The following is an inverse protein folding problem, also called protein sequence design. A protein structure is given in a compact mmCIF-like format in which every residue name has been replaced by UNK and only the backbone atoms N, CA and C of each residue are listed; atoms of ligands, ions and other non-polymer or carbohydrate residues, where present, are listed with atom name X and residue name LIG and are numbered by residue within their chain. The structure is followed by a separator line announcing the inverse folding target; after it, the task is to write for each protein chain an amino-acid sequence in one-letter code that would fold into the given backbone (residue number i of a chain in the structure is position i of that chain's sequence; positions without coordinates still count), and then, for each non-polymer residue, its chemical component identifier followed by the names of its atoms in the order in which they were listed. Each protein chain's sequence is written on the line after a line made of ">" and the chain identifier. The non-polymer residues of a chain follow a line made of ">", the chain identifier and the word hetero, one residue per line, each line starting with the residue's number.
data_IF_080322020855
#
_entry.id   IF_080322020855
#
_cell.length_a   1.000
_cell.length_b   1.000
_cell.length_c   1.000
_cell.angle_alpha   90.00
_cell.angle_beta   90.00
_cell.angle_gamma   90.00
#
_symmetry.space_group_name_H-M   'P 1'
#
loop_
_entity.id
_entity.type
_entity.pdbx_description
1 polymer ?
#
# COMPACT_ATOMS: atom_id res chain seq x y z
N UNK A 1 5.59 2.29 -39.34
CA UNK A 1 4.19 2.19 -38.58
C UNK A 1 4.87 2.22 -37.33
N UNK A 2 5.16 3.07 -36.64
CA UNK A 2 6.07 3.13 -35.28
C UNK A 2 5.97 4.24 -34.38
N UNK A 3 5.55 5.64 -34.68
CA UNK A 3 5.25 6.94 -34.08
C UNK A 3 3.67 6.67 -33.69
N UNK A 4 2.73 6.09 -34.41
CA UNK A 4 1.46 6.11 -33.67
C UNK A 4 0.81 5.56 -32.33
N UNK A 5 1.52 4.18 -32.21
CA UNK A 5 1.33 3.06 -31.19
C UNK A 5 1.92 4.15 -29.44
N UNK A 6 3.27 4.26 -29.82
CA UNK A 6 3.46 5.47 -28.35
C UNK A 6 2.77 6.69 -27.92
N UNK A 7 2.44 7.14 -28.90
CA UNK A 7 1.20 8.19 -29.18
C UNK A 7 -0.11 7.09 -28.53
N UNK A 8 -0.21 5.76 -28.76
CA UNK A 8 -1.55 5.56 -28.05
C UNK A 8 -1.53 4.93 -26.86
N UNK A 9 0.13 4.58 -26.55
CA UNK A 9 0.56 4.00 -25.11
C UNK A 9 0.32 5.15 -24.17
N UNK A 10 0.94 6.29 -24.66
CA UNK A 10 0.59 7.75 -23.81
C UNK A 10 -1.08 8.24 -24.11
N UNK A 11 -1.42 8.12 -24.98
CA UNK A 11 -3.23 8.34 -24.76
C UNK A 11 -3.87 7.44 -23.67
N UNK A 12 -3.79 5.93 -23.84
CA UNK A 12 -4.85 5.26 -22.91
C UNK A 12 -4.31 5.43 -21.47
N UNK A 13 -3.28 6.34 -21.18
CA UNK A 13 -3.79 6.46 -19.15
C UNK A 13 -5.00 7.23 -19.11
N UNK A 14 -5.91 6.24 -19.13
CA UNK A 14 -6.96 7.14 -18.45
C UNK A 14 -6.73 7.35 -16.74
N UNK A 15 -6.74 8.39 -16.43
CA UNK A 15 -6.01 8.33 -14.58
C UNK A 15 -7.09 7.49 -14.20
N UNK A 16 -8.39 6.74 -14.43
CA UNK A 16 -9.26 6.01 -13.36
C UNK A 16 -8.70 5.12 -13.92
N UNK A 17 -7.87 4.11 -14.83
CA UNK A 17 -7.46 3.22 -14.70
C UNK A 17 -6.31 2.83 -14.42
N UNK A 18 -5.45 4.14 -14.02
CA UNK A 18 -3.75 4.07 -13.89
C UNK A 18 -3.83 4.02 -12.24
N UNK A 19 -4.98 4.71 -11.58
CA UNK A 19 -5.67 4.84 -9.89
C UNK A 19 -6.12 3.38 -9.88
N UNK A 20 -7.07 2.61 -10.36
CA UNK A 20 -7.01 1.42 -10.14
C UNK A 20 -6.41 0.34 -9.64
N UNK A 21 -5.29 0.43 -10.78
CA UNK A 21 -3.96 -0.50 -10.64
C UNK A 21 -3.29 -0.25 -9.69
N UNK A 22 -2.94 1.16 -9.81
CA UNK A 22 -2.34 1.65 -7.89
C UNK A 22 -2.82 0.89 -6.85
N UNK A 23 -4.09 1.38 -6.83
CA UNK A 23 -4.87 0.18 -6.09
C UNK A 23 -4.86 -1.22 -6.00
N UNK A 24 -5.18 -1.57 -7.55
CA UNK A 24 -4.94 -3.13 -6.74
C UNK A 24 -3.79 -3.62 -6.67
N UNK A 25 -2.19 -3.01 -6.99
CA UNK A 25 -1.07 -2.84 -6.68
C UNK A 25 -0.56 -2.87 -5.33
N UNK A 26 -1.76 -1.98 -4.42
CA UNK A 26 -1.22 -1.40 -2.83
C UNK A 26 -2.38 -2.40 -2.35
N UNK A 27 -3.47 -3.18 -2.69
CA UNK A 27 -3.98 -3.79 -1.86
C UNK A 27 -3.08 -5.53 -2.52
N UNK A 28 -2.53 -5.78 -3.12
CA UNK A 28 -1.82 -6.73 -3.50
C UNK A 28 -0.47 -7.11 -2.44
N UNK A 29 -0.05 -6.22 -2.91
CA UNK A 29 1.39 -5.75 -2.11
C UNK A 29 1.35 -6.28 -0.89
N UNK A 30 0.49 -5.00 0.19
CA UNK A 30 -0.40 -5.09 1.35
C UNK A 30 -0.83 -6.60 2.10
N UNK A 31 -1.66 -7.11 0.80
CA UNK A 31 -2.71 -8.47 1.04
C UNK A 31 -1.33 -9.67 1.48
N UNK A 32 -0.41 -9.54 0.40
CA UNK A 32 0.77 -10.61 0.18
C UNK A 32 1.60 -10.59 1.80
N UNK A 33 1.62 -9.49 1.73
CA UNK A 33 2.23 -9.08 2.89
C UNK A 33 1.81 -9.55 4.76
N UNK A 34 0.42 -9.59 4.77
CA UNK A 34 -0.54 -9.69 5.55
C UNK A 34 -0.65 -10.90 5.79
N UNK A 35 -0.84 -11.77 4.73
CA UNK A 35 -0.99 -13.49 4.33
C UNK A 35 0.54 -13.79 5.26
N UNK A 36 1.42 -12.93 4.36
CA UNK A 36 3.07 -13.58 5.36
C UNK A 36 2.94 -13.16 7.01
N UNK A 37 2.67 -12.54 6.83
CA UNK A 37 2.54 -12.03 8.68
C UNK A 37 1.96 -13.05 9.36
N UNK A 38 0.72 -13.50 8.86
CA UNK A 38 -0.12 -14.82 9.33
C UNK A 38 0.30 -16.21 9.29
N UNK A 39 0.65 -16.55 7.94
CA UNK A 39 1.32 -17.76 7.71
C UNK A 39 2.65 -18.36 8.21
N UNK A 40 3.38 -17.31 8.46
CA UNK A 40 4.82 -17.49 9.18
C UNK A 40 4.72 -16.36 10.18
N UNK A 41 4.20 -16.06 10.76
CA UNK A 41 4.46 -15.69 12.17
C UNK A 41 5.16 -15.85 13.45
N UNK A 42 5.54 -17.63 13.54
CA UNK A 42 6.64 -18.29 14.43
C UNK A 42 7.91 -17.96 14.04
N UNK A 43 8.09 -18.51 12.35
CA UNK A 43 9.73 -17.84 12.24
C UNK A 43 9.78 -16.36 11.93
N UNK A 44 8.81 -15.89 11.36
CA UNK A 44 8.98 -14.69 11.02
C UNK A 44 9.45 -13.84 12.71
N UNK A 45 8.74 -14.04 13.71
CA UNK A 45 8.49 -13.71 15.08
C UNK A 45 9.89 -13.72 15.12
N UNK A 46 10.55 -15.02 15.40
CA UNK A 46 12.17 -15.40 15.81
C UNK A 46 13.30 -14.69 14.67
N UNK A 47 12.80 -14.79 13.53
CA UNK A 47 13.74 -13.72 12.46
C UNK A 47 14.09 -12.03 12.67
N UNK A 48 12.81 -11.88 12.81
CA UNK A 48 12.63 -10.57 12.96
C UNK A 48 12.22 -9.93 14.58
N UNK A 49 12.67 -11.14 15.63
CA UNK A 49 12.93 -10.44 16.61
C UNK A 49 11.48 -9.97 17.36
N UNK A 50 10.23 -10.16 17.16
CA UNK A 50 8.90 -9.44 17.47
C UNK A 50 8.32 -10.72 17.98
N UNK A 51 7.53 -10.12 18.76
CA UNK A 51 5.90 -10.87 19.31
C UNK A 51 5.32 -11.65 18.44
N UNK A 52 5.34 -12.77 18.37
CA UNK A 52 4.17 -13.44 17.31
C UNK A 52 3.07 -12.91 17.09
N UNK A 53 2.66 -12.81 18.23
CA UNK A 53 1.36 -12.54 18.71
C UNK A 53 0.82 -11.30 17.69
N UNK A 54 1.93 -9.64 18.14
CA UNK A 54 1.78 -8.58 16.98
C UNK A 54 2.19 -8.85 15.59
N UNK A 55 2.82 -9.83 15.30
CA UNK A 55 2.75 -10.12 13.85
C UNK A 55 1.63 -10.47 13.24
N UNK A 56 0.88 -11.29 14.32
CA UNK A 56 -0.44 -11.90 14.02
C UNK A 56 -1.56 -10.99 13.85
N UNK A 57 -1.90 -10.13 14.82
CA UNK A 57 -2.43 -8.67 15.01
C UNK A 57 -2.16 -8.00 13.66
N UNK A 58 -1.00 -7.54 13.18
CA UNK A 58 -0.53 -6.98 12.12
C UNK A 58 -0.85 -7.69 10.93
N UNK A 59 -0.72 -9.11 10.97
CA UNK A 59 -1.29 -9.74 9.54
C UNK A 59 -2.67 -9.41 9.50
N UNK A 60 -3.57 -9.47 10.47
CA UNK A 60 -4.72 -9.83 10.28
C UNK A 60 -5.61 -8.28 10.00
N UNK A 61 -4.92 -7.35 10.66
CA UNK A 61 -5.09 -5.77 9.80
C UNK A 61 -4.66 -5.42 8.34
N UNK A 62 -3.85 -6.00 8.37
CA UNK A 62 -2.95 -5.64 6.83
C UNK A 62 -4.13 -6.61 5.88
N UNK A 63 -4.51 -7.99 6.05
CA UNK A 63 -5.27 -8.46 5.37
C UNK A 63 -6.82 -7.53 5.29
N UNK A 64 -7.25 -7.29 6.24
CA UNK A 64 -8.74 -6.10 6.37
C UNK A 64 -8.56 -5.17 5.81
N UNK A 65 -7.05 -4.46 5.82
CA UNK A 65 -7.02 -3.51 5.02
C UNK A 65 -6.81 -3.50 3.06
N UNK A 66 -6.02 -4.49 2.97
CA UNK A 66 -5.63 -5.09 1.59
C UNK A 66 -7.04 -5.37 0.89
N UNK A 67 -8.11 -6.07 1.55
CA UNK A 67 -9.66 -6.60 1.38
C UNK A 67 -10.39 -5.28 0.86
N UNK A 68 -10.07 -3.97 2.10
CA UNK A 68 -10.95 -2.73 1.83
C UNK A 68 -10.30 -2.42 0.31
N UNK A 69 -8.95 -2.07 0.14
CA UNK A 69 -8.34 -1.51 -1.21
C UNK A 69 -8.33 -2.13 -2.26
N UNK A 70 -8.76 -3.70 -2.32
CA UNK A 70 -9.49 -4.45 -3.31
C UNK A 70 -10.37 -3.88 -3.86
N UNK A 71 -11.76 -3.51 -3.10
CA UNK A 71 -12.96 -3.95 -3.06
C UNK A 71 -12.68 -2.50 -3.67
N UNK A 72 -12.41 -1.45 -3.22
CA UNK A 72 -12.43 0.17 -3.94
C UNK A 72 -11.55 -0.15 -5.09
N UNK A 73 -10.45 -1.04 -5.51
CA UNK A 73 -10.02 -1.23 -7.07
C UNK A 73 -10.81 -1.98 -7.69
N UNK A 74 -11.75 -2.70 -7.75
CA UNK A 74 -12.74 -3.55 -8.09
C UNK A 74 -14.25 -2.21 -8.66
N UNK A 75 -13.88 -1.38 -8.37
CA UNK A 75 -15.01 -0.19 -8.73
C UNK A 75 -14.79 0.11 -9.78
N UNK A 76 -15.17 0.55 -10.70
CA UNK A 76 -15.08 1.10 -12.32
C UNK A 76 -14.82 2.78 -11.88
N UNK A 77 -15.66 2.95 -11.18
CA UNK A 77 -15.59 4.61 -10.43
C UNK A 77 -14.78 4.95 -9.06
N UNK A 78 -13.89 4.74 -8.89
CA UNK A 78 -13.39 4.69 -7.49
C UNK A 78 -13.75 6.59 -6.99
N UNK A 79 -14.56 6.66 -5.72
CA UNK A 79 -14.91 7.72 -5.21
C UNK A 79 -13.46 8.15 -4.81
N UNK A 80 -13.67 10.03 -4.76
CA UNK A 80 -12.53 10.58 -4.06
C UNK A 80 -12.19 10.17 -2.80
N UNK A 81 -13.24 10.47 -2.26
CA UNK A 81 -13.45 10.39 -0.69
C UNK A 81 -12.13 8.61 0.06
N UNK A 82 -13.11 7.54 -0.60
CA UNK A 82 -12.18 6.33 -0.17
C UNK A 82 -11.42 6.46 -0.87
N UNK A 83 -10.65 6.62 -1.73
CA UNK A 83 -9.53 6.78 -2.08
C UNK A 83 -8.47 8.26 -1.33
N UNK A 84 -8.86 8.92 -0.89
CA UNK A 84 -8.31 9.46 -0.01
C UNK A 84 -8.02 9.06 1.67
N UNK A 85 -8.59 8.40 2.02
CA UNK A 85 -9.31 7.35 3.35
C UNK A 85 -7.83 6.62 3.80
N UNK A 86 -7.54 5.94 2.02
CA UNK A 86 -6.68 4.88 1.92
C UNK A 86 -5.03 5.78 2.05
N UNK A 87 -4.81 6.70 1.08
CA UNK A 87 -3.91 7.22 1.36
C UNK A 87 -3.09 7.75 2.79
N UNK A 88 -4.75 8.58 3.47
CA UNK A 88 -4.46 9.13 5.12
C UNK A 88 -3.78 7.94 5.23
N UNK A 89 -4.65 6.96 5.70
CA UNK A 89 -4.03 5.73 6.37
C UNK A 89 -2.57 4.93 6.05
N UNK A 90 -2.64 4.87 4.79
CA UNK A 90 -1.18 4.52 4.30
C UNK A 90 0.16 5.30 4.73
N UNK A 91 -0.41 6.89 4.98
CA UNK A 91 0.67 7.70 5.08
C UNK A 91 1.23 7.76 7.16
N UNK A 92 -0.51 7.22 7.49
CA UNK A 92 -0.20 7.53 9.15
C UNK A 92 0.20 5.66 9.59
N UNK A 93 0.09 5.43 8.53
CA UNK A 93 0.79 3.52 8.70
C UNK A 93 2.68 3.76 8.64
N UNK A 94 2.85 4.37 7.94
CA UNK A 94 4.44 4.37 7.23
C UNK A 94 4.77 5.65 8.80
N UNK A 95 3.96 6.37 9.25
CA UNK A 95 4.38 7.10 10.39
C UNK A 95 4.55 6.43 11.60
N UNK A 96 3.45 5.59 11.88
CA UNK A 96 3.35 4.62 13.02
C UNK A 96 4.44 3.51 13.13
N UNK A 97 4.77 3.07 11.80
CA UNK A 97 5.51 1.89 11.53
C UNK A 97 7.05 2.62 11.95
N UNK A 98 7.75 4.02 11.72
CA UNK A 98 8.85 4.68 12.29
C UNK A 98 9.06 5.42 13.21
N UNK A 99 7.54 6.15 14.33
CA UNK A 99 7.41 5.97 15.46
C UNK A 99 7.67 4.33 16.40
N UNK A 100 7.22 3.74 15.81
CA UNK A 100 7.26 2.29 16.46
C UNK A 100 8.60 1.61 16.80
N UNK A 101 9.41 2.32 15.81
CA UNK A 101 10.85 1.95 15.66
C UNK A 101 11.64 2.33 16.73
N UNK A 102 11.43 4.04 16.86
CA UNK A 102 11.90 5.07 17.65
C UNK A 102 11.35 5.01 18.68
N UNK A 103 10.72 4.35 19.02
CA UNK A 103 9.76 4.54 20.18
C UNK A 103 9.69 3.26 21.47
N UNK A 104 9.53 2.15 20.41
CA UNK A 104 8.54 0.83 21.65
C UNK A 104 9.04 -0.44 20.92
N UNK A 105 9.34 -0.29 19.61
CA UNK A 105 10.24 -2.00 19.46
C UNK A 105 11.48 -1.83 18.84
N UNK A 106 12.00 -3.20 19.81
CA UNK A 106 13.68 -3.24 19.58
C UNK A 106 13.70 -4.65 18.41
N UNK A 107 13.45 -3.92 17.19
CA UNK A 107 13.41 -5.72 16.55
C UNK A 107 14.83 -6.00 16.11
N UNK A 108 15.05 -7.16 15.66
CA UNK A 108 16.65 -7.71 14.78
C UNK A 108 16.83 -6.42 13.77
N UNK A 109 17.99 -6.19 13.18
CA UNK A 109 18.57 -5.66 12.51
C UNK A 109 17.42 -5.61 10.96
N UNK A 110 17.66 -6.87 10.60
CA UNK A 110 16.37 -7.49 9.86
C UNK A 110 15.24 -7.15 9.90
N UNK A 111 14.56 -6.84 11.08
CA UNK A 111 12.67 -6.55 11.23
C UNK A 111 12.88 -5.10 11.09
N UNK A 112 13.87 -4.49 11.80
CA UNK A 112 14.08 -2.66 11.51
C UNK A 112 13.90 -2.82 9.79
N UNK A 113 15.03 -3.16 9.05
CA UNK A 113 15.65 -3.17 7.41
C UNK A 113 13.87 -3.39 6.66
N UNK A 114 12.85 -4.69 7.45
CA UNK A 114 11.41 -4.65 6.97
C UNK A 114 10.81 -4.20 7.13
N UNK A 115 10.50 -3.45 7.52
CA UNK A 115 9.69 -2.18 8.42
C UNK A 115 9.74 -0.78 7.53
N UNK A 116 11.19 -0.75 7.73
CA UNK A 116 11.25 0.51 6.87
C UNK A 116 11.10 0.41 5.37
N UNK A 117 11.57 -0.73 4.83
CA UNK A 117 11.21 -1.13 3.07
C UNK A 117 9.26 -0.93 2.89
N UNK A 118 9.00 -1.88 4.17
CA UNK A 118 7.14 -1.81 4.03
C UNK A 118 6.70 -0.28 4.05
N UNK A 119 7.03 0.51 4.62
CA UNK A 119 6.69 1.62 5.19
C UNK A 119 6.94 2.80 3.99
N UNK A 120 8.33 2.88 3.44
CA UNK A 120 8.33 3.48 2.45
C UNK A 120 7.43 3.30 0.85
N UNK A 121 7.49 1.79 0.89
CA UNK A 121 6.32 0.80 0.12
C UNK A 121 5.35 1.66 -0.35
N UNK A 122 4.62 1.52 0.97
CA UNK A 122 3.35 1.86 1.52
C UNK A 122 3.22 3.56 0.60
N UNK A 123 3.94 4.52 1.68
CA UNK A 123 3.96 5.81 1.02
C UNK A 123 4.16 6.11 -0.23
N UNK A 124 4.57 5.03 -1.20
CA UNK A 124 5.07 5.27 -2.17
C UNK A 124 3.83 4.97 -3.20
N UNK A 125 2.94 3.82 -2.61
CA UNK A 125 1.67 3.98 -3.21
C UNK A 125 0.77 5.00 -2.54
N UNK A 126 0.65 5.67 -1.42
CA UNK A 126 0.19 6.64 -0.96
C UNK A 126 0.39 8.03 -2.03
N UNK A 127 1.77 8.05 -2.27
CA UNK A 127 2.33 9.30 -2.98
C UNK A 127 1.79 8.93 -4.51
N UNK A 128 1.95 8.06 -5.01
CA UNK A 128 1.09 7.60 -6.78
C UNK A 128 -0.67 7.90 -6.69
N UNK A 129 -1.30 7.16 -5.84
CA UNK A 129 -2.66 7.25 -5.62
C UNK A 129 -3.05 8.80 -5.49
N UNK A 130 -2.30 9.68 -4.60
CA UNK A 130 -2.45 10.86 -4.85
C UNK A 130 -2.32 11.84 -5.63
N UNK A 131 -1.11 11.28 -6.24
CA UNK A 131 -1.01 12.09 -7.70
C UNK A 131 -1.82 11.50 -8.83
N UNK A 132 -2.44 10.53 -9.11
CA UNK A 132 -3.35 10.12 -10.27
C UNK A 132 -4.79 10.77 -9.69
N UNK A 133 -5.13 11.28 -8.76
CA UNK A 133 -6.10 11.98 -7.87
C UNK A 133 -6.24 12.98 -8.28
N UNK A 134 -5.62 13.68 -7.96
CA UNK A 134 -4.82 15.16 -8.28
C UNK A 134 -4.81 15.30 -10.07
N UNK A 135 -4.71 14.62 -10.67
CA UNK A 135 -4.28 15.11 -11.93
C UNK A 135 -5.58 14.43 -13.03
N UNK A 136 -6.71 13.86 -12.04
CA UNK A 136 -8.16 13.52 -12.41
C UNK A 136 -8.65 14.69 -12.19
N UNK A 137 -8.56 15.40 -10.81
CA UNK A 137 -9.55 16.80 -10.23
C UNK A 137 -9.34 17.68 -11.70
N UNK A 138 -7.39 18.60 -12.06
CA UNK A 138 -7.08 19.27 -13.31
C UNK A 138 -7.73 19.07 -14.45
N UNK A 139 -8.49 18.05 -14.80
CA UNK A 139 -8.91 17.79 -16.01
C UNK A 139 -10.64 17.74 -16.10
N UNK A 140 -11.25 18.06 -14.79
CA UNK A 140 -12.87 18.08 -14.79
C UNK A 140 -13.12 19.71 -14.64
N UNK A 141 -11.99 20.33 -14.79
CA UNK A 141 -12.26 22.22 -14.47
C UNK A 141 -11.96 22.51 -16.18
#
# INVERSE_FOLDING_TARGET
>A
MSATQFTALARTRDPHTALRRFLALDAAVTGANGLLCLAASGPLGRFLGVGSGLLLELGVFLAVFAAGVGVLASRARPATLPVRDVVEANLAWAALSCVALAVWLTPSAAGAVWTVLQAVTVAGFALLQYAALRARQGRSD
#
